data_IF_997613166788
#
_entry.id   IF_997613166788
#
_cell.length_a   1.000
_cell.length_b   1.000
_cell.length_c   1.000
_cell.angle_alpha   90.00
_cell.angle_beta   90.00
_cell.angle_gamma   90.00
#
_symmetry.space_group_name_H-M   'P 1'
#
loop_
_entity.id
_entity.type
_entity.pdbx_description
1 polymer ?
#
# COMPACT_ATOMS: atom_id res chain seq x y z
N UNK A 1 1.24 -23.57 6.17
CA UNK A 1 2.56 -23.54 5.21
C UNK A 1 2.01 -23.71 4.24
N UNK A 2 1.49 -22.66 3.44
CA UNK A 2 0.92 -23.04 1.62
C UNK A 2 1.65 -22.07 0.95
N UNK A 3 1.77 -22.20 -0.11
CA UNK A 3 2.80 -20.59 -0.74
C UNK A 3 1.82 -20.16 -2.02
N UNK A 4 2.08 -18.46 -1.87
CA UNK A 4 1.08 -17.74 -2.08
C UNK A 4 1.31 -17.60 -3.85
N UNK A 5 0.39 -17.33 -4.07
CA UNK A 5 1.17 -16.89 -5.62
C UNK A 5 0.08 -15.02 -5.99
N UNK A 6 1.00 -14.19 -5.69
CA UNK A 6 0.41 -12.88 -5.83
C UNK A 6 -0.46 -12.55 -7.21
N UNK A 7 -0.43 -13.41 -8.51
CA UNK A 7 -1.37 -12.99 -9.75
C UNK A 7 -2.45 -13.64 -9.04
N UNK A 8 -2.68 -14.69 -8.60
CA UNK A 8 -3.96 -15.39 -7.93
C UNK A 8 -4.54 -14.19 -7.22
N UNK A 9 -3.68 -13.89 -6.14
CA UNK A 9 -4.47 -13.09 -4.94
C UNK A 9 -4.93 -11.79 -5.79
N UNK A 10 -3.98 -10.72 -6.38
CA UNK A 10 -4.62 -9.53 -7.23
C UNK A 10 -5.84 -10.24 -7.98
N UNK A 11 -5.78 -10.79 -8.67
CA UNK A 11 -7.15 -11.32 -9.16
C UNK A 11 -8.62 -11.30 -8.43
N UNK A 12 -8.42 -11.37 -7.31
CA UNK A 12 -9.62 -11.02 -5.88
C UNK A 12 -9.96 -10.14 -5.76
N UNK A 13 -8.85 -8.98 -6.26
CA UNK A 13 -8.82 -7.76 -5.78
C UNK A 13 -9.72 -6.31 -6.57
N UNK A 14 -10.60 -6.23 -6.65
CA UNK A 14 -11.66 -5.48 -7.41
C UNK A 14 -11.77 -4.28 -7.35
N UNK A 15 -11.43 -3.14 -5.90
CA UNK A 15 -11.57 -2.37 -5.58
C UNK A 15 -10.31 -1.70 -5.73
N UNK A 16 -9.77 -0.29 -5.64
CA UNK A 16 -8.84 0.42 -5.80
C UNK A 16 -8.83 0.78 -4.63
N UNK A 17 -7.07 0.95 -3.56
CA UNK A 17 -7.34 1.57 -2.41
C UNK A 17 -8.24 0.81 -1.18
N UNK A 18 -7.80 -0.42 -1.34
CA UNK A 18 -8.80 -1.57 -0.88
C UNK A 18 -7.78 -2.59 -0.25
N UNK A 19 -6.68 -2.47 0.28
CA UNK A 19 -5.59 -3.38 0.96
C UNK A 19 -6.48 -4.89 1.30
N UNK A 20 -6.11 -5.99 0.80
CA UNK A 20 -6.50 -7.02 1.45
C UNK A 20 -4.50 -7.82 1.98
N UNK A 21 -5.32 -8.58 3.35
CA UNK A 21 -4.19 -9.53 3.71
C UNK A 21 -3.58 -10.85 3.06
N UNK A 22 -2.91 -10.88 2.75
CA UNK A 22 -1.88 -11.89 2.33
C UNK A 22 -1.14 -13.02 2.96
N UNK A 23 -0.27 -12.29 3.93
CA UNK A 23 0.25 -13.17 4.90
C UNK A 23 0.90 -12.55 6.29
N UNK A 24 1.10 -13.09 7.74
CA UNK A 24 1.48 -12.25 8.49
C UNK A 24 2.87 -12.74 8.90
N UNK A 25 4.23 -12.21 9.17
CA UNK A 25 5.03 -12.44 9.33
C UNK A 25 5.58 -11.30 10.51
N UNK A 26 5.51 -12.06 12.08
CA UNK A 26 6.08 -11.50 13.25
C UNK A 26 5.57 -10.32 13.61
N UNK A 27 4.24 -9.90 13.53
CA UNK A 27 3.46 -8.95 13.73
C UNK A 27 3.45 -7.98 12.96
N UNK A 28 3.91 -8.24 11.30
CA UNK A 28 4.03 -7.34 10.43
C UNK A 28 2.69 -8.14 9.24
N UNK A 29 2.54 -7.35 8.67
CA UNK A 29 1.46 -7.49 7.40
C UNK A 29 2.09 -7.47 6.04
N UNK A 30 2.25 -8.87 5.19
CA UNK A 30 1.97 -8.09 3.90
C UNK A 30 0.44 -8.35 3.34
N UNK A 31 0.11 -7.32 2.67
CA UNK A 31 -0.73 -7.13 1.98
C UNK A 31 -0.63 -6.49 0.37
N UNK A 32 -1.59 -6.92 -0.53
CA UNK A 32 -1.71 -6.64 -2.32
C UNK A 32 -3.30 -5.33 -2.26
N UNK A 33 -2.87 -4.22 -2.96
CA UNK A 33 -3.82 -3.52 -3.16
C UNK A 33 -3.06 -2.57 -4.39
N UNK A 34 -4.45 -2.49 -4.83
CA UNK A 34 -4.39 -1.64 -6.47
C UNK A 34 -4.43 -0.12 -6.59
N UNK A 35 -3.90 0.62 -6.74
CA UNK A 35 -4.00 2.08 -6.99
C UNK A 35 -4.69 2.18 -8.35
N UNK A 36 -5.21 3.28 -8.09
CA UNK A 36 -5.63 4.06 -9.53
C UNK A 36 -6.28 5.22 -8.97
N UNK A 37 -5.65 6.58 -9.67
CA UNK A 37 -5.64 8.09 -9.30
C UNK A 37 -5.04 8.62 -8.42
N UNK A 38 -5.80 10.08 -7.41
CA UNK A 38 -4.80 10.20 -6.27
C UNK A 38 -5.57 9.66 -4.79
N UNK A 39 -4.52 9.24 -4.32
CA UNK A 39 -4.96 9.18 -2.91
C UNK A 39 -4.94 10.37 -1.70
N UNK A 40 -5.11 10.03 -0.82
CA UNK A 40 -4.97 11.50 -0.08
C UNK A 40 -3.79 11.15 0.69
N UNK A 41 -3.39 12.59 0.99
CA UNK A 41 -2.47 13.20 1.94
C UNK A 41 -2.28 12.50 3.11
N UNK A 42 -1.50 11.74 3.78
CA UNK A 42 -1.61 11.08 5.13
C UNK A 42 -0.02 10.84 5.24
N UNK A 43 0.35 10.31 7.07
CA UNK A 43 1.21 10.35 7.29
C UNK A 43 0.81 8.98 8.30
N UNK A 44 1.36 8.09 8.72
CA UNK A 44 1.42 7.19 10.06
C UNK A 44 2.49 7.25 10.86
N UNK A 45 1.72 7.93 12.43
CA UNK A 45 2.94 8.11 13.42
C UNK A 45 3.70 7.46 14.21
N UNK A 46 3.25 5.94 13.75
CA UNK A 46 3.76 5.10 14.58
C UNK A 46 4.48 3.92 13.81
N UNK A 47 4.16 3.77 12.31
CA UNK A 47 4.39 2.67 11.92
C UNK A 47 5.50 3.54 10.52
N UNK A 48 6.99 2.57 10.02
CA UNK A 48 7.16 2.65 8.42
C UNK A 48 6.46 2.09 8.05
N UNK A 49 6.16 2.54 6.49
CA UNK A 49 6.01 1.19 5.38
C UNK A 49 6.81 1.06 4.31
N UNK A 50 6.46 0.31 3.76
CA UNK A 50 6.91 -0.42 2.86
C UNK A 50 6.31 -0.34 1.32
N UNK A 51 6.19 -0.16 0.08
CA UNK A 51 5.78 -0.02 -1.10
C UNK A 51 6.45 -0.74 -1.75
N UNK A 52 6.17 -2.10 -2.14
CA UNK A 52 6.88 -2.73 -3.75
C UNK A 52 6.09 -2.64 -4.95
N UNK A 53 6.36 -2.29 -5.93
CA UNK A 53 5.99 -2.02 -7.71
C UNK A 53 5.57 -3.96 -7.74
N UNK A 54 4.72 -4.81 -7.82
CA UNK A 54 4.62 -5.86 -8.87
C UNK A 54 3.90 -5.95 -10.09
N UNK A 55 3.30 -4.63 -10.55
CA UNK A 55 2.87 -4.51 -11.92
C UNK A 55 2.59 -3.42 -11.99
N UNK A 56 3.26 -2.55 -13.33
CA UNK A 56 2.56 -1.11 -13.66
C UNK A 56 3.65 -0.31 -13.11
N UNK A 57 3.13 0.97 -12.71
CA UNK A 57 4.19 1.82 -11.95
C UNK A 57 3.33 3.46 -11.22
N UNK A 58 3.99 3.99 -10.23
CA UNK A 58 2.98 5.37 -9.81
C UNK A 58 4.03 6.15 -8.53
N UNK A 59 3.57 6.77 -8.67
CA UNK A 59 4.35 8.38 -8.03
C UNK A 59 4.24 8.25 -6.38
N UNK A 60 5.17 8.39 -5.29
CA UNK A 60 4.87 8.69 -4.50
C UNK A 60 4.91 9.94 -4.24
N UNK A 61 4.08 11.23 -3.68
CA UNK A 61 4.60 12.57 -3.62
C UNK A 61 4.67 12.77 -1.78
N UNK A 62 5.90 13.59 -2.15
CA UNK A 62 6.26 13.64 -0.84
C UNK A 62 6.29 15.35 -0.77
N UNK A 63 6.39 16.22 0.49
CA UNK A 63 6.26 17.49 0.57
C UNK A 63 7.10 18.02 -0.53
N UNK A 64 8.37 18.10 -0.23
CA UNK A 64 9.30 18.32 -0.93
C UNK A 64 10.01 17.86 -2.44
N UNK A 65 9.11 16.66 -2.50
CA UNK A 65 9.59 15.84 -4.19
C UNK A 65 8.59 14.53 -4.44
N UNK A 66 9.14 14.23 -5.19
CA UNK A 66 8.16 12.98 -5.82
C UNK A 66 9.26 12.32 -6.11
N UNK A 67 8.54 10.72 -5.86
CA UNK A 67 9.41 9.99 -6.31
C UNK A 67 8.60 8.62 -6.96
N UNK A 68 9.45 8.48 -7.92
CA UNK A 68 8.68 7.36 -9.42
C UNK A 68 8.74 6.21 -8.84
N UNK A 69 8.23 4.68 -8.85
CA UNK A 69 8.62 3.62 -8.80
C UNK A 69 7.89 2.89 -9.81
N UNK A 70 8.63 2.05 -10.34
CA UNK A 70 8.40 0.88 -11.87
C UNK A 70 8.42 -0.47 -11.14
N UNK A 71 8.35 -1.52 -11.91
CA UNK A 71 8.37 -3.16 -11.33
C UNK A 71 9.46 -3.39 -10.71
N UNK A 72 9.62 -3.86 -9.79
CA UNK A 72 10.72 -4.35 -8.94
C UNK A 72 10.84 -3.34 -7.92
N UNK A 73 10.62 -1.85 -8.13
CA UNK A 73 11.08 -1.11 -6.90
C UNK A 73 10.44 -1.00 -5.70
N UNK A 74 11.45 -0.82 -4.55
CA UNK A 74 10.41 -0.73 -3.51
C UNK A 74 11.07 0.66 -2.53
N UNK A 75 10.29 1.45 -1.75
CA UNK A 75 10.17 2.48 -1.09
C UNK A 75 9.81 2.05 0.27
N UNK A 76 10.65 2.59 1.66
CA UNK A 76 10.08 2.35 2.71
C UNK A 76 9.65 4.00 3.06
N UNK A 77 8.75 4.27 3.41
CA UNK A 77 8.25 5.94 3.75
C UNK A 77 8.29 5.46 5.66
N UNK A 78 9.44 6.38 6.22
CA UNK A 78 9.46 6.09 7.41
C UNK A 78 8.11 7.05 8.34
N UNK A 79 8.06 6.31 9.58
CA UNK A 79 6.82 6.85 10.02
C UNK A 79 7.13 8.72 10.34
N UNK A 80 5.96 9.13 10.52
CA UNK A 80 6.06 10.49 10.25
C UNK A 80 5.59 11.51 9.10
N UNK A 81 6.52 10.89 8.09
CA UNK A 81 6.76 11.61 6.61
C UNK A 81 5.13 11.56 6.07
N UNK A 82 4.57 12.84 5.67
CA UNK A 82 3.66 12.96 5.00
C UNK A 82 4.04 12.58 3.52
N UNK A 83 2.98 12.35 3.17
CA UNK A 83 3.26 11.46 1.75
C UNK A 83 1.55 11.06 1.15
N UNK A 84 1.57 10.94 -0.46
CA UNK A 84 0.88 10.09 -1.14
C UNK A 84 0.83 9.69 -2.68
N UNK A 85 0.79 8.56 -2.52
CA UNK A 85 0.28 7.84 -3.64
C UNK A 85 -0.62 8.30 -4.75
N UNK A 86 0.23 8.50 -6.01
CA UNK A 86 -0.86 8.52 -7.44
C UNK A 86 -0.01 7.64 -8.15
N UNK A 87 -1.48 7.39 -9.33
CA UNK A 87 -1.20 6.66 -10.42
C UNK A 87 -1.81 6.57 -10.93
N UNK A 88 -1.86 6.97 -12.66
CA UNK A 88 -2.54 7.63 -13.73
C UNK A 88 -3.06 5.88 -14.38
N UNK A 89 -2.44 5.33 -14.58
CA UNK A 89 -3.28 3.76 -14.87
C UNK A 89 -3.05 2.86 -13.56
N UNK A 90 -3.65 1.61 -13.34
CA UNK A 90 -3.80 0.74 -12.24
C UNK A 90 -2.18 -0.19 -12.04
N UNK A 91 -1.87 0.03 -10.75
CA UNK A 91 -0.18 -0.51 -10.46
C UNK A 91 -0.90 -1.61 -9.20
N UNK A 92 -0.17 -2.63 -9.26
CA UNK A 92 -0.34 -3.61 -8.24
C UNK A 92 0.77 -3.36 -7.20
N UNK A 93 0.44 -3.32 -5.84
CA UNK A 93 1.67 -2.68 -5.32
C UNK A 93 1.45 -4.09 -4.10
N UNK A 94 2.29 -4.26 -3.48
CA UNK A 94 2.81 -5.32 -1.91
C UNK A 94 3.35 -4.26 -1.11
N UNK A 95 2.44 -4.76 -0.06
CA UNK A 95 2.85 -3.31 1.18
C UNK A 95 3.28 -4.26 2.31
N UNK A 96 4.36 -4.13 2.98
CA UNK A 96 4.98 -5.00 4.04
C UNK A 96 4.85 -3.77 5.35
N UNK A 97 4.13 -3.86 6.04
CA UNK A 97 4.20 -2.84 7.34
C UNK A 97 3.36 -3.42 8.41
N UNK A 98 3.86 -2.78 9.94
CA UNK A 98 2.85 -3.41 10.87
C UNK A 98 1.24 -3.76 10.94
N UNK A 99 0.87 -4.45 11.68
CA UNK A 99 -0.86 -5.01 11.75
C UNK A 99 -1.29 -3.85 11.95
N UNK A 100 -0.94 -2.89 12.69
CA UNK A 100 -1.51 -1.60 13.37
C UNK A 100 -1.89 -0.87 12.68
N UNK A 101 -1.29 -0.82 11.41
CA UNK A 101 -1.13 -0.17 9.76
C UNK A 101 -2.40 0.38 9.57
N UNK A 102 -2.92 1.76 9.21
CA UNK A 102 -4.36 1.96 8.59
C UNK A 102 -4.19 2.70 7.78
N UNK A 103 -4.59 2.37 6.57
CA UNK A 103 -4.26 3.09 5.31
C UNK A 103 -4.03 3.97 4.80
N UNK A 104 -5.01 4.94 5.35
CA UNK A 104 -4.93 6.37 5.57
C UNK A 104 -4.46 7.00 6.88
N UNK A 105 -3.59 6.48 7.40
CA UNK A 105 -2.90 7.11 9.32
C UNK A 105 -4.01 7.88 9.51
N UNK A 106 -3.46 8.97 9.66
CA UNK A 106 -4.18 9.83 10.80
C UNK A 106 -5.20 10.82 9.61
N UNK A 107 -5.43 10.40 8.25
CA UNK A 107 -6.46 10.85 7.65
C UNK A 107 -7.51 10.60 7.89
N UNK A 108 -8.78 12.21 7.97
CA UNK A 108 -10.10 11.68 7.93
C UNK A 108 -10.63 11.49 6.49
N UNK A 109 -10.85 9.85 5.86
CA UNK A 109 -11.09 10.39 4.40
C UNK A 109 -11.68 8.99 3.79
N UNK A 110 -12.65 9.00 3.36
CA UNK A 110 -13.83 7.95 2.85
C UNK A 110 -12.84 6.65 2.62
N UNK A 111 -11.58 6.66 2.13
CA UNK A 111 -10.74 5.45 1.49
C UNK A 111 -10.46 4.87 2.96
N UNK A 112 -10.43 5.62 4.04
CA UNK A 112 -10.00 4.98 5.53
C UNK A 112 -10.81 3.01 5.43
N UNK A 113 -10.01 2.50 5.47
CA UNK A 113 -10.27 0.75 5.48
C UNK A 113 -9.42 0.02 7.17
N UNK A 114 -10.50 -0.06 8.00
CA UNK A 114 -9.93 -0.29 9.26
C UNK A 114 -9.93 -2.24 9.31
N UNK A 115 -11.17 -2.98 8.78
CA UNK A 115 -11.08 -3.98 8.65
C UNK A 115 -10.52 -4.75 7.77
N UNK A 116 -9.27 -5.09 7.32
CA UNK A 116 -9.32 -5.58 6.56
C UNK A 116 -9.83 -7.07 6.00
N UNK A 117 -9.81 -7.43 4.91
CA UNK A 117 -10.35 -9.13 4.52
C UNK A 117 -8.82 -9.60 4.14
N UNK A 118 -8.66 -11.08 4.45
CA UNK A 118 -7.69 -11.99 4.36
C UNK A 118 -7.94 -12.24 3.53
N UNK A 119 -7.14 -12.28 2.36
CA UNK A 119 -7.50 -13.55 1.12
C UNK A 119 -6.37 -14.77 0.47
#
# INVERSE_FOLDING_TARGET
MDKINLADKFRKINKHYDPKIIAELNGQYMKLVKFKGDFVWHSHENEDESFMVIEGEFTIELRDKAIHLTEGELIVIPKGVEHRPIAKKEVKVLLFEPSSTINTGEADSDFRQVNLDRI
#
